data_IF_330235335217
#
_entry.id   IF_330235335217
#
_cell.length_a   1.000
_cell.length_b   1.000
_cell.length_c   1.000
_cell.angle_alpha   90.00
_cell.angle_beta   90.00
_cell.angle_gamma   90.00
#
_symmetry.space_group_name_H-M   'P 1'
#
loop_
_entity.id
_entity.type
_entity.pdbx_description
1 polymer ?
#
# COMPACT_ATOMS: atom_id res chain seq x y z
N UNK A 1 6.47 0.15 58.90
CA UNK A 1 7.87 0.02 58.42
C UNK A 1 7.41 -0.70 56.58
N UNK A 2 6.47 0.17 56.10
CA UNK A 2 6.19 -0.06 54.75
C UNK A 2 6.46 0.44 53.15
N UNK A 3 7.01 1.64 54.03
CA UNK A 3 7.30 3.27 52.58
C UNK A 3 8.35 2.42 51.46
N UNK A 4 8.97 1.60 52.03
CA UNK A 4 10.81 0.90 51.33
C UNK A 4 10.38 0.16 50.45
N UNK A 5 9.23 -0.56 50.23
CA UNK A 5 9.24 -1.68 49.25
C UNK A 5 8.35 -1.06 47.71
N UNK A 6 7.40 -0.26 48.25
CA UNK A 6 6.99 0.76 47.02
C UNK A 6 7.89 1.61 46.30
N UNK A 7 8.91 2.53 46.99
CA UNK A 7 9.53 2.85 46.35
C UNK A 7 10.72 1.64 45.53
N UNK A 8 10.95 0.78 46.16
CA UNK A 8 11.74 -0.02 45.02
C UNK A 8 10.97 -0.54 43.73
N UNK A 9 9.65 -0.71 43.82
CA UNK A 9 8.80 -1.46 42.59
C UNK A 9 8.72 -0.33 41.44
N UNK A 10 8.39 1.25 42.37
CA UNK A 10 8.96 2.22 41.42
C UNK A 10 9.91 2.54 40.64
N UNK A 11 10.65 2.43 41.36
CA UNK A 11 12.06 2.19 40.31
C UNK A 11 12.74 0.81 39.50
N UNK A 12 12.16 -0.05 40.03
CA UNK A 12 11.89 -1.36 38.77
C UNK A 12 10.76 -1.20 37.53
N UNK A 13 9.76 -0.29 37.67
CA UNK A 13 9.04 0.38 36.56
C UNK A 13 9.54 0.98 35.68
N UNK A 14 10.28 1.76 36.02
CA UNK A 14 11.00 3.24 35.69
C UNK A 14 12.08 3.11 34.46
N UNK A 15 12.84 1.75 35.78
CA UNK A 15 13.93 1.32 35.22
C UNK A 15 13.79 0.26 33.70
N UNK A 16 12.51 -0.51 33.55
CA UNK A 16 12.49 -1.24 32.34
C UNK A 16 11.61 -0.88 31.73
N UNK A 17 11.67 0.95 31.84
CA UNK A 17 10.84 1.27 30.91
C UNK A 17 11.87 2.15 29.77
N UNK A 18 13.01 1.65 30.16
CA UNK A 18 14.33 2.37 29.03
C UNK A 18 14.99 1.38 28.63
N UNK A 19 14.18 0.46 27.61
CA UNK A 19 14.80 0.03 26.36
C UNK A 19 13.86 0.29 24.63
N UNK A 20 12.88 0.65 24.90
CA UNK A 20 12.13 0.97 23.68
C UNK A 20 12.66 1.68 22.99
N UNK A 21 13.50 0.67 22.25
CA UNK A 21 14.11 1.58 20.68
C UNK A 21 12.82 2.67 20.09
N UNK A 22 13.08 4.01 20.26
CA UNK A 22 12.21 5.24 19.79
C UNK A 22 11.80 4.77 18.33
N UNK A 23 10.63 4.24 17.94
CA UNK A 23 10.17 3.96 16.47
C UNK A 23 10.43 5.20 16.16
N UNK A 24 11.03 5.53 15.17
CA UNK A 24 11.27 6.96 14.37
C UNK A 24 9.96 6.95 13.41
N UNK A 25 9.67 8.20 13.79
CA UNK A 25 7.98 8.65 12.94
C UNK A 25 8.51 8.38 11.85
N UNK A 26 7.45 7.73 10.41
CA UNK A 26 7.60 7.71 9.56
C UNK A 26 8.19 9.12 8.38
N UNK A 27 8.67 8.91 7.73
CA UNK A 27 9.45 10.25 6.97
C UNK A 27 8.10 10.51 5.74
N UNK A 28 8.29 11.53 5.31
CA UNK A 28 7.09 12.29 4.22
C UNK A 28 7.46 11.39 2.66
N UNK A 29 6.78 11.00 1.79
CA UNK A 29 6.60 10.50 1.29
C UNK A 29 7.49 11.36 0.06
N UNK A 30 8.13 10.61 -1.03
CA UNK A 30 8.97 12.00 -2.17
C UNK A 30 8.18 11.34 -3.30
N UNK A 31 6.84 12.73 -3.06
CA UNK A 31 5.90 12.58 -4.40
C UNK A 31 7.49 12.93 -5.89
N UNK A 32 7.31 12.12 -6.45
CA UNK A 32 8.27 12.54 -8.14
C UNK A 32 6.81 12.39 -9.41
N UNK A 33 7.12 13.40 -9.67
CA UNK A 33 6.09 13.66 -11.16
C UNK A 33 6.72 12.75 -12.35
N UNK A 34 5.68 12.55 -13.09
CA UNK A 34 5.51 11.88 -14.29
C UNK A 34 7.14 11.94 -15.62
N UNK A 35 7.29 13.20 -15.64
CA UNK A 35 8.26 14.13 -16.00
C UNK A 35 9.88 13.97 -15.65
N UNK A 36 9.75 13.98 -13.73
CA UNK A 36 10.96 14.33 -13.47
C UNK A 36 10.96 12.47 -13.22
N UNK A 37 10.26 11.11 -12.97
CA UNK A 37 10.85 10.36 -13.34
C UNK A 37 11.28 9.57 -14.76
N UNK A 38 10.85 9.99 -16.20
CA UNK A 38 11.49 10.03 -17.04
C UNK A 38 13.00 10.38 -17.32
N UNK A 39 13.29 11.60 -16.63
CA UNK A 39 14.37 12.25 -16.59
C UNK A 39 15.49 11.59 -16.05
N UNK A 40 15.05 11.14 -14.73
CA UNK A 40 15.77 10.40 -14.11
C UNK A 40 15.76 8.62 -14.60
N UNK A 41 15.34 8.44 -15.16
CA UNK A 41 15.09 6.81 -16.15
C UNK A 41 16.17 6.81 -17.32
N UNK A 42 15.98 8.00 -17.80
CA UNK A 42 17.00 8.34 -19.24
C UNK A 42 18.18 8.87 -18.55
N UNK A 43 18.63 9.52 -17.47
CA UNK A 43 20.06 9.56 -17.02
C UNK A 43 20.80 8.13 -16.20
N UNK A 44 19.76 7.58 -15.74
CA UNK A 44 19.98 6.20 -14.94
C UNK A 44 20.39 5.29 -16.25
N UNK A 45 20.33 5.30 -17.54
CA UNK A 45 20.36 4.43 -18.56
C UNK A 45 21.89 5.07 -19.07
N UNK A 46 22.20 6.10 -18.98
CA UNK A 46 23.46 6.52 -19.47
C UNK A 46 24.77 6.47 -18.56
N UNK A 47 24.39 6.54 -16.76
CA UNK A 47 25.14 7.19 -15.89
C UNK A 47 25.23 6.39 -14.71
N UNK A 48 24.29 5.23 -14.93
CA UNK A 48 24.00 4.42 -13.63
C UNK A 48 23.27 4.66 -12.84
N UNK A 49 22.95 3.67 -11.78
CA UNK A 49 21.61 4.29 -10.29
C UNK A 49 22.19 5.02 -9.52
N UNK A 50 23.17 5.06 -9.22
CA UNK A 50 24.20 5.40 -7.74
C UNK A 50 24.50 6.60 -8.33
N UNK A 51 24.73 7.02 -9.56
CA UNK A 51 24.65 8.67 -9.93
C UNK A 51 23.96 9.67 -9.97
N UNK A 52 22.98 8.69 -10.58
CA UNK A 52 21.52 9.52 -10.70
C UNK A 52 21.07 9.57 -9.11
N UNK A 53 21.26 9.16 -7.89
CA UNK A 53 20.83 9.15 -7.07
C UNK A 53 21.16 10.25 -6.37
N UNK A 54 22.52 10.13 -6.20
CA UNK A 54 23.65 11.68 -5.79
C UNK A 54 23.06 13.06 -6.30
N UNK A 55 22.71 12.70 -7.81
CA UNK A 55 22.82 14.36 -8.21
C UNK A 55 21.23 14.60 -8.40
N UNK A 56 20.05 14.18 -8.65
CA UNK A 56 18.96 14.33 -8.18
C UNK A 56 18.70 14.51 -6.63
N UNK A 57 19.18 13.75 -5.89
CA UNK A 57 18.48 14.18 -3.77
C UNK A 57 19.72 15.15 -3.67
N UNK A 58 21.07 15.84 -4.52
CA UNK A 58 21.22 17.30 -4.35
C UNK A 58 20.08 18.23 -4.93
N UNK A 59 19.51 17.86 -5.86
CA UNK A 59 19.18 19.19 -6.77
C UNK A 59 17.63 19.49 -6.31
N UNK A 60 16.92 18.05 -5.75
CA UNK A 60 15.33 18.30 -5.13
C UNK A 60 15.38 18.35 -3.53
N UNK A 61 17.13 18.49 -2.97
CA UNK A 61 17.10 18.39 -1.96
C UNK A 61 15.77 17.44 -1.30
N UNK A 62 15.97 16.22 -1.85
CA UNK A 62 14.77 14.76 -0.66
C UNK A 62 16.03 13.83 -1.52
N UNK A 63 16.50 13.47 -0.28
CA UNK A 63 16.66 12.17 -0.70
C UNK A 63 16.40 10.70 -1.24
N UNK A 64 16.75 10.67 -2.57
CA UNK A 64 16.11 9.64 -3.48
C UNK A 64 16.87 7.86 -3.34
N UNK A 65 15.93 6.98 -3.09
CA UNK A 65 16.66 5.95 -3.46
C UNK A 65 17.09 5.20 -4.53
N UNK A 66 18.25 4.41 -4.25
CA UNK A 66 18.30 3.70 -5.68
C UNK A 66 17.51 2.98 -5.89
N UNK A 67 16.28 2.21 -5.47
CA UNK A 67 15.60 1.15 -5.29
C UNK A 67 14.77 1.90 -6.37
N UNK A 68 14.27 3.14 -5.90
CA UNK A 68 13.37 4.11 -6.37
C UNK A 68 13.77 4.03 -8.22
N UNK A 69 14.83 4.68 -8.42
CA UNK A 69 15.32 4.90 -10.03
C UNK A 69 15.51 3.18 -10.17
N UNK A 70 16.12 2.66 -10.00
CA UNK A 70 15.99 0.84 -10.69
C UNK A 70 14.51 0.43 -10.73
N UNK A 71 13.29 1.16 -10.03
CA UNK A 71 12.21 0.86 -10.42
C UNK A 71 11.84 1.86 -12.15
N UNK A 72 12.53 3.16 -11.94
CA UNK A 72 11.93 3.76 -13.05
C UNK A 72 12.95 3.31 -14.58
N UNK A 73 14.27 2.83 -13.90
CA UNK A 73 15.16 2.28 -15.25
C UNK A 73 14.45 1.17 -15.88
N UNK A 74 14.07 0.32 -14.79
CA UNK A 74 13.35 -0.88 -15.10
C UNK A 74 11.70 -0.43 -16.17
N UNK A 75 11.28 0.50 -15.45
CA UNK A 75 9.94 0.73 -16.80
C UNK A 75 9.81 1.80 -17.70
N UNK A 76 11.38 2.44 -18.26
CA UNK A 76 11.33 2.84 -18.87
C UNK A 76 12.25 1.77 -20.13
N UNK A 77 13.12 0.76 -19.80
CA UNK A 77 13.54 -0.09 -20.71
C UNK A 77 12.25 -1.12 -21.08
N UNK A 78 11.03 -1.50 -20.39
CA UNK A 78 10.42 -2.61 -20.55
C UNK A 78 9.32 -1.47 -21.53
N UNK A 79 8.94 -0.32 -21.70
CA UNK A 79 8.26 0.70 -22.88
C UNK A 79 8.87 0.56 -23.25
N UNK A 80 10.23 1.09 -23.76
CA UNK A 80 11.19 0.78 -25.01
C UNK A 80 10.79 -0.53 -26.05
N UNK A 81 10.83 -1.64 -24.85
CA UNK A 81 10.77 -3.16 -25.44
C UNK A 81 9.37 -3.38 -26.48
N UNK A 82 8.63 -2.82 -25.70
CA UNK A 82 6.98 -2.96 -26.58
C UNK A 82 6.80 -1.54 -27.44
N UNK A 83 7.69 -1.05 -27.48
CA UNK A 83 7.62 0.04 -29.00
C UNK A 83 7.62 -0.82 -29.77
N UNK A 84 6.52 -1.14 -30.80
CA UNK A 84 6.92 -1.31 -32.54
C UNK A 84 7.25 -0.13 -32.76
N UNK A 85 8.36 0.02 -34.09
CA UNK A 85 8.62 1.28 -34.57
C UNK A 85 8.14 2.19 -35.09
N UNK A 86 6.70 2.65 -34.71
CA UNK A 86 5.86 3.88 -35.48
C UNK A 86 5.06 4.45 -34.61
N UNK A 87 5.30 4.77 -33.25
CA UNK A 87 4.32 5.73 -32.36
C UNK A 87 5.31 6.71 -31.78
N UNK A 88 5.21 8.13 -32.43
CA UNK A 88 6.21 9.10 -31.21
C UNK A 88 5.19 8.91 -30.16
N UNK A 89 4.62 8.64 -29.36
CA UNK A 89 4.25 9.18 -27.85
C UNK A 89 5.15 9.11 -26.74
N UNK A 90 5.09 9.95 -25.80
CA UNK A 90 5.93 10.57 -25.23
C UNK A 90 5.93 9.62 -23.92
N UNK A 91 7.14 9.02 -23.64
CA UNK A 91 7.25 7.44 -22.65
C UNK A 91 6.29 8.62 -21.55
N UNK A 92 5.41 8.41 -20.81
CA UNK A 92 4.55 8.70 -19.49
C UNK A 92 4.51 7.79 -18.87
N UNK A 93 5.65 8.42 -17.61
CA UNK A 93 5.15 7.21 -16.79
C UNK A 93 3.83 7.64 -15.63
N UNK A 94 3.10 7.23 -15.74
CA UNK A 94 1.51 6.72 -15.36
C UNK A 94 1.82 6.34 -14.31
N UNK A 95 1.32 6.76 -12.78
CA UNK A 95 1.65 6.04 -11.66
C UNK A 95 0.15 4.97 -11.75
N UNK A 96 1.02 3.47 -11.77
CA UNK A 96 -0.33 2.79 -11.45
C UNK A 96 -0.83 2.65 -10.20
N UNK A 97 -1.88 2.82 -9.65
CA UNK A 97 -2.88 3.24 -8.60
C UNK A 97 -2.30 1.57 -8.05
N UNK A 98 -1.58 1.49 -6.77
CA UNK A 98 -1.66 0.35 -6.34
C UNK A 98 -2.76 0.08 -5.39
N UNK A 99 -3.78 -1.04 -6.10
CA UNK A 99 -4.73 -1.24 -5.99
C UNK A 99 -4.44 -2.84 -4.91
N UNK A 100 -5.31 -3.39 -4.26
CA UNK A 100 -5.69 -4.94 -3.72
C UNK A 100 -6.29 -5.44 -4.93
N UNK A 101 -6.10 -6.21 -5.59
CA UNK A 101 -7.38 -7.11 -6.27
C UNK A 101 -9.06 -7.33 -5.90
N UNK A 102 -9.73 -7.07 -6.32
CA UNK A 102 -10.53 -6.67 -6.00
C UNK A 102 -11.46 -8.22 -6.06
N UNK A 103 -11.46 -8.61 -4.66
CA UNK A 103 -11.41 -10.06 -3.60
C UNK A 103 -12.88 -10.63 -4.08
N UNK A 104 -13.88 -9.62 -4.29
CA UNK A 104 -15.50 -10.05 -4.38
C UNK A 104 -16.00 -10.15 -6.24
N UNK A 105 -15.32 -9.54 -7.04
CA UNK A 105 -15.07 -8.81 -8.16
C UNK A 105 -16.59 -7.89 -8.25
N UNK A 106 -17.77 -8.68 -9.07
CA UNK A 106 -18.84 -8.13 -9.45
C UNK A 106 -20.04 -8.02 -8.43
N UNK A 107 -19.59 -8.34 -7.94
CA UNK A 107 -20.44 -8.52 -6.15
C UNK A 107 -20.04 -7.34 -5.20
N UNK A 108 -19.11 -6.78 -5.32
CA UNK A 108 -18.12 -5.53 -4.66
C UNK A 108 -19.02 -4.02 -4.58
N UNK A 109 -19.91 -4.10 -5.95
CA UNK A 109 -20.96 -2.85 -6.01
C UNK A 109 -21.60 -2.81 -5.03
N UNK A 110 -22.24 -4.21 -4.85
CA UNK A 110 -23.45 -4.46 -4.26
C UNK A 110 -23.54 -4.42 -2.20
N UNK A 111 -22.52 -5.42 -1.94
CA UNK A 111 -21.72 -5.31 -0.61
C UNK A 111 -21.54 -3.27 -0.64
N UNK A 112 -20.72 -2.07 -1.78
CA UNK A 112 -20.62 -1.67 -0.60
C UNK A 112 -21.58 -0.16 -0.81
N UNK A 113 -22.97 -0.60 -1.97
CA UNK A 113 -24.32 0.13 -1.74
C UNK A 113 -25.17 -0.61 -0.77
N UNK A 114 -25.04 -1.91 0.21
CA UNK A 114 -25.26 -2.16 1.39
C UNK A 114 -24.62 -1.67 2.33
N UNK A 115 -23.24 -1.14 2.66
CA UNK A 115 -22.40 -0.51 3.72
C UNK A 115 -22.96 1.14 3.41
N UNK A 116 -23.11 1.61 2.41
CA UNK A 116 -23.79 2.92 1.99
C UNK A 116 -24.89 3.16 2.70
N UNK A 117 -25.79 2.12 2.88
CA UNK A 117 -27.19 2.40 3.01
C UNK A 117 -27.35 2.11 4.98
N UNK A 118 -26.23 1.03 5.16
CA UNK A 118 -26.21 0.95 6.59
C UNK A 118 -25.99 2.50 7.46
N UNK A 119 -24.91 3.34 6.47
CA UNK A 119 -24.12 4.30 7.09
C UNK A 119 -25.31 5.45 6.98
N UNK A 120 -25.88 5.69 5.94
CA UNK A 120 -26.71 6.35 5.90
C UNK A 120 -27.84 5.83 6.65
N UNK A 121 -28.67 5.19 7.46
CA UNK A 121 -29.41 4.61 8.51
C UNK A 121 -28.24 4.33 9.85
N UNK A 122 -27.33 5.11 9.93
CA UNK A 122 -26.30 5.73 11.10
C UNK A 122 -25.92 3.92 11.94
N UNK A 123 -25.92 3.10 10.95
CA UNK A 123 -26.04 1.62 12.04
C UNK A 123 -24.31 1.25 11.80
N UNK A 124 -23.92 0.80 12.51
CA UNK A 124 -22.48 0.41 13.04
C UNK A 124 -22.29 -0.49 11.84
N UNK A 125 -20.99 -0.20 11.38
CA UNK A 125 -20.22 -1.08 10.01
C UNK A 125 -19.02 -1.90 10.61
N UNK A 126 -18.87 -3.02 11.09
CA UNK A 126 -18.22 -3.99 11.66
C UNK A 126 -17.45 -5.09 10.96
N UNK A 127 -16.40 -5.48 10.92
CA UNK A 127 -16.33 -6.76 10.16
C UNK A 127 -17.36 -7.98 10.12
N UNK A 128 -17.82 -8.14 10.83
CA UNK A 128 -18.44 -9.63 10.98
C UNK A 128 -20.03 -8.87 10.53
N UNK A 129 -20.43 -8.06 10.86
CA UNK A 129 -21.62 -7.51 10.12
C UNK A 129 -21.16 -7.39 8.32
N UNK A 130 -19.91 -6.92 8.36
CA UNK A 130 -20.33 -7.42 6.36
C UNK A 130 -19.84 -8.34 6.10
N UNK A 131 -18.94 -9.56 6.96
CA UNK A 131 -18.74 -10.62 6.38
C UNK A 131 -19.94 -11.73 6.28
N UNK A 132 -21.01 -11.38 6.88
CA UNK A 132 -22.72 -11.95 7.17
C UNK A 132 -23.02 -11.37 5.90
N UNK A 133 -23.08 -9.92 5.39
CA UNK A 133 -23.54 -9.36 4.76
C UNK A 133 -22.98 -9.86 2.97
N UNK A 134 -21.96 -9.99 3.13
CA UNK A 134 -21.42 -10.27 1.46
C UNK A 134 -21.61 -11.96 1.46
N UNK A 135 -21.21 -12.76 2.65
CA UNK A 135 -22.11 -14.02 2.49
C UNK A 135 -23.36 -13.86 2.07
N UNK A 136 -24.14 -13.44 2.42
CA UNK A 136 -25.93 -13.63 2.40
C UNK A 136 -26.22 -13.03 1.05
N UNK A 137 -25.35 -11.91 0.18
CA UNK A 137 -25.47 -11.32 -0.97
C UNK A 137 -25.14 -12.50 -1.91
N UNK A 138 -23.90 -13.39 -1.45
CA UNK A 138 -23.22 -14.77 -3.01
C UNK A 138 -24.03 -15.51 -2.54
N UNK A 139 -24.67 -15.98 -1.16
CA UNK A 139 -25.51 -16.90 -1.42
C UNK A 139 -26.56 -16.65 -2.21
N UNK A 140 -27.70 -16.11 -1.75
CA UNK A 140 -28.79 -15.37 -2.80
C UNK A 140 -28.30 -15.56 -4.34
N UNK A 141 -26.96 -14.83 -5.02
CA UNK A 141 -27.13 -14.78 -6.13
C UNK A 141 -26.33 -16.54 -7.07
N UNK A 142 -25.29 -16.39 -6.31
CA UNK A 142 -24.22 -17.41 -6.83
C UNK A 142 -23.75 -18.32 -5.63
N UNK A 143 -24.34 -19.31 -4.86
CA UNK A 143 -23.79 -19.89 -3.39
C UNK A 143 -22.24 -20.86 -4.22
N UNK A 144 -22.54 -21.33 -5.02
CA UNK A 144 -20.98 -21.92 -5.85
C UNK A 144 -19.65 -21.28 -5.67
N UNK A 145 -19.95 -19.95 -5.11
CA UNK A 145 -18.64 -19.40 -5.45
C UNK A 145 -18.12 -19.24 -3.75
N UNK A 146 -18.90 -19.24 -2.85
CA UNK A 146 -18.61 -19.78 -1.38
C UNK A 146 -18.23 -21.43 -1.30
N UNK A 147 -16.33 -21.03 -0.62
CA UNK A 147 -15.82 -22.28 -0.45
C UNK A 147 -16.81 -23.24 0.47
N UNK A 148 -17.70 -23.51 1.11
CA UNK A 148 -18.88 -24.32 1.83
C UNK A 148 -19.49 -24.84 0.61
N UNK A 149 -19.84 -24.43 -0.40
CA UNK A 149 -20.26 -25.50 -1.55
C UNK A 149 -19.19 -25.60 -2.64
N UNK A 150 -17.80 -25.87 -2.39
CA UNK A 150 -16.90 -25.75 -3.58
C UNK A 150 -15.98 -24.55 -4.00
N UNK A 151 -16.52 -23.32 -3.69
CA UNK A 151 -16.28 -22.48 -4.58
C UNK A 151 -14.73 -21.70 -4.08
N UNK A 152 -13.90 -20.74 -4.75
CA UNK A 152 -13.00 -20.12 -4.80
C UNK A 152 -12.79 -19.30 -3.15
N UNK A 153 -13.84 -18.58 -3.10
CA UNK A 153 -13.98 -17.21 -2.08
C UNK A 153 -14.07 -17.53 -0.97
N UNK A 154 -13.07 -17.62 0.18
CA UNK A 154 -13.13 -18.07 1.73
C UNK A 154 -13.24 -16.80 2.36
N UNK A 155 -14.21 -16.73 3.06
CA UNK A 155 -14.76 -15.97 4.14
C UNK A 155 -14.26 -16.24 5.75
N UNK A 156 -12.80 -15.38 5.52
CA UNK A 156 -12.65 -15.23 6.98
C UNK A 156 -13.11 -14.81 7.93
N UNK A 157 -13.47 -15.10 9.46
CA UNK A 157 -13.94 -14.04 10.88
C UNK A 157 -12.98 -14.20 12.22
N UNK A 158 -11.21 -13.94 11.25
CA UNK A 158 -10.05 -13.35 12.34
C UNK A 158 -10.53 -12.14 12.46
#
# INVERSE_FOLDING_TARGET
MIVSANDSVDKTITASSCSSSKKRKRGEYNHSDSEQKLKMAKYACEHGVTKVARHFSTQTGKSINESTIRTFKKGYLLKLKTRSSDSDSEISFENKKRCQPMVLGKYESEVQEYIRNSRLASGIVNRPILMTAVQGIIMAKDRQLLHEFVGSIELSYS
#
